data_IF_234016426566
#
_entry.id   IF_234016426566
#
_cell.length_a   1.000
_cell.length_b   1.000
_cell.length_c   1.000
_cell.angle_alpha   90.00
_cell.angle_beta   90.00
_cell.angle_gamma   90.00
#
_symmetry.space_group_name_H-M   'P 1'
#
loop_
_entity.id
_entity.type
_entity.pdbx_description
1 polymer ?
#
# COMPACT_ATOMS: atom_id res chain seq x y z
N UNK A 1 2.36 -0.22 -9.22
CA UNK A 1 2.61 0.95 -8.32
C UNK A 1 2.76 2.35 -9.23
N UNK A 2 3.83 2.80 -9.90
CA UNK A 2 3.93 3.76 -10.67
C UNK A 2 2.95 4.20 -11.52
N UNK A 3 2.49 3.37 -12.35
CA UNK A 3 0.66 3.77 -12.97
C UNK A 3 0.01 4.66 -11.89
N UNK A 4 -0.78 3.77 -11.01
CA UNK A 4 -1.46 4.83 -10.03
C UNK A 4 -0.80 5.93 -9.73
N UNK A 5 0.42 6.11 -8.93
CA UNK A 5 1.08 7.13 -8.81
C UNK A 5 0.94 8.33 -9.72
N UNK A 6 1.00 8.48 -11.18
CA UNK A 6 0.74 9.00 -12.44
C UNK A 6 -0.77 9.12 -12.21
N UNK A 7 -2.06 8.30 -11.90
CA UNK A 7 -3.40 8.36 -11.82
C UNK A 7 -3.89 9.48 -10.98
N UNK A 8 -3.29 9.30 -9.58
CA UNK A 8 -3.31 10.26 -8.29
C UNK A 8 -2.17 11.67 -8.84
N UNK A 9 -1.40 11.62 -9.67
CA UNK A 9 -0.55 13.12 -9.50
C UNK A 9 -1.42 14.08 -11.12
N UNK A 10 -2.28 13.05 -11.77
CA UNK A 10 -3.35 13.37 -12.97
C UNK A 10 -4.75 13.86 -12.36
N UNK A 11 -4.53 13.39 -11.05
CA UNK A 11 -5.89 14.11 -10.32
C UNK A 11 -6.98 12.98 -10.61
N UNK A 12 -7.04 12.33 -11.37
CA UNK A 12 -8.11 11.13 -11.67
C UNK A 12 -8.91 10.62 -10.67
N UNK A 13 -8.51 10.50 -9.06
CA UNK A 13 -9.44 10.55 -8.03
C UNK A 13 -9.65 11.31 -7.26
N UNK A 14 -9.19 13.03 -7.61
CA UNK A 14 -9.02 13.60 -6.84
C UNK A 14 -8.72 13.93 -5.88
N UNK A 15 -8.87 14.66 -4.80
CA UNK A 15 -8.25 14.47 -3.28
C UNK A 15 -7.82 12.82 -2.74
N UNK A 16 -6.85 12.40 -2.49
CA UNK A 16 -6.33 11.06 -1.63
C UNK A 16 -6.79 11.53 0.02
N UNK A 17 -7.96 10.11 0.12
CA UNK A 17 -8.23 10.48 1.22
C UNK A 17 -7.84 9.08 2.13
N UNK A 18 -7.92 8.00 1.60
CA UNK A 18 -7.53 6.80 2.20
C UNK A 18 -6.89 5.81 1.42
N UNK A 19 -6.27 4.65 1.89
CA UNK A 19 -5.43 3.54 1.16
C UNK A 19 -5.78 2.25 2.19
N UNK A 20 -6.21 1.36 1.42
CA UNK A 20 -5.58 0.22 2.62
C UNK A 20 -4.66 -1.02 1.55
N UNK A 21 -4.07 -1.91 2.10
CA UNK A 21 -3.66 -2.81 1.75
C UNK A 21 -3.27 -4.00 2.42
N UNK A 22 -3.97 -4.95 1.82
CA UNK A 22 -3.60 -6.40 2.20
C UNK A 22 -2.92 -7.44 1.56
N UNK A 23 -2.07 -7.61 2.47
CA UNK A 23 -1.17 -8.95 1.91
C UNK A 23 -0.97 -10.99 2.84
N UNK A 24 -2.08 -11.09 2.10
CA UNK A 24 -2.80 -12.21 3.32
C UNK A 24 -2.22 -13.51 2.25
N UNK A 25 -1.60 -14.85 2.60
CA UNK A 25 -1.44 -16.11 2.14
C UNK A 25 -1.83 -17.15 3.63
N UNK A 26 -2.12 -18.33 2.85
CA UNK A 26 -1.88 -19.58 3.49
C UNK A 26 -0.11 -19.41 3.28
N UNK A 27 0.99 -18.83 4.20
CA UNK A 27 2.30 -19.15 3.37
C UNK A 27 3.13 -19.68 4.31
N UNK A 28 5.00 -19.61 4.50
CA UNK A 28 5.80 -20.24 5.11
C UNK A 28 5.45 -19.14 6.22
N UNK A 29 5.22 -19.57 7.50
CA UNK A 29 5.20 -19.19 8.61
C UNK A 29 6.73 -19.11 9.19
N UNK A 30 7.47 -18.19 9.72
CA UNK A 30 8.91 -17.92 10.15
C UNK A 30 8.94 -17.82 11.78
N UNK A 31 9.92 -18.51 11.79
CA UNK A 31 10.23 -18.67 13.64
C UNK A 31 11.41 -16.98 13.94
N UNK A 32 11.72 -16.48 13.23
CA UNK A 32 12.79 -15.43 13.16
C UNK A 32 12.26 -14.16 13.10
N UNK A 33 11.09 -13.77 12.66
CA UNK A 33 10.42 -12.75 12.65
C UNK A 33 8.88 -12.81 12.81
N UNK A 34 7.78 -12.05 12.73
CA UNK A 34 6.47 -11.81 12.88
C UNK A 34 6.29 -11.82 11.38
N UNK A 35 4.66 -12.22 11.07
CA UNK A 35 4.08 -11.70 9.76
C UNK A 35 4.51 -10.21 9.77
N UNK A 36 4.37 -9.35 10.11
CA UNK A 36 4.36 -7.62 9.88
C UNK A 36 5.66 -7.60 9.28
N UNK A 37 6.99 -8.15 10.03
CA UNK A 37 8.24 -7.66 9.47
C UNK A 37 8.49 -8.41 8.34
N UNK A 38 7.72 -9.75 7.71
CA UNK A 38 7.89 -10.56 6.65
C UNK A 38 6.82 -10.07 5.91
N UNK A 39 6.12 -9.48 5.81
CA UNK A 39 5.07 -9.12 4.73
C UNK A 39 5.09 -7.42 4.14
N UNK A 40 5.02 -6.99 5.39
CA UNK A 40 4.56 -5.40 5.50
C UNK A 40 5.06 -4.48 5.25
N UNK A 41 6.83 -4.53 5.01
CA UNK A 41 7.53 -3.38 3.93
C UNK A 41 7.14 -3.29 3.00
N UNK A 42 6.43 -3.90 2.33
CA UNK A 42 6.26 -3.65 1.21
C UNK A 42 5.27 -2.54 1.30
N UNK A 43 4.07 -2.74 1.85
CA UNK A 43 2.97 -2.23 1.93
C UNK A 43 2.93 -0.79 2.68
N UNK A 44 3.80 -0.84 3.54
CA UNK A 44 4.43 0.54 4.01
C UNK A 44 4.99 1.54 2.92
N UNK A 45 5.97 0.69 2.06
CA UNK A 45 6.93 1.39 0.93
C UNK A 45 5.87 2.06 0.05
N UNK A 46 4.77 1.79 -0.12
CA UNK A 46 3.93 1.89 -0.98
C UNK A 46 3.29 3.05 -0.53
N UNK A 47 2.95 3.24 0.43
CA UNK A 47 2.14 3.81 1.36
C UNK A 47 2.92 5.34 1.47
N UNK A 48 3.93 5.39 1.63
CA UNK A 48 5.35 6.38 1.71
C UNK A 48 4.86 6.99 0.74
N UNK A 49 5.08 6.35 -0.84
CA UNK A 49 5.65 5.98 -2.02
C UNK A 49 4.42 7.24 -2.49
N UNK A 50 2.65 7.41 -2.43
CA UNK A 50 1.96 7.56 -2.62
C UNK A 50 1.85 9.01 -1.39
N UNK A 51 2.03 9.26 -0.41
CA UNK A 51 1.52 10.38 0.37
C UNK A 51 2.73 11.51 0.28
N UNK A 52 3.79 10.79 0.20
CA UNK A 52 5.28 11.44 0.35
C UNK A 52 5.57 11.94 1.85
N UNK A 53 4.56 11.68 2.65
CA UNK A 53 4.91 12.20 3.82
C UNK A 53 4.76 11.12 4.99
N UNK A 54 5.35 11.63 5.70
CA UNK A 54 5.88 10.47 6.92
C UNK A 54 4.38 10.61 8.06
N UNK A 55 3.79 9.25 8.52
CA UNK A 55 2.45 9.40 9.24
C UNK A 55 2.48 9.89 10.72
N UNK A 56 2.19 10.86 10.89
CA UNK A 56 1.69 11.51 12.45
C UNK A 56 1.01 10.71 13.41
N UNK A 57 0.54 9.55 13.16
CA UNK A 57 0.58 8.90 14.22
C UNK A 57 0.65 7.18 13.36
N UNK A 58 0.91 6.46 14.37
CA UNK A 58 0.90 4.55 13.84
C UNK A 58 0.31 3.85 15.40
N UNK A 59 -0.24 2.95 14.66
CA UNK A 59 -0.99 2.20 15.64
C UNK A 59 -1.31 0.54 15.18
N UNK A 60 -0.88 -0.21 15.75
CA UNK A 60 -0.56 -1.85 15.70
C UNK A 60 -1.26 -2.47 16.44
N UNK A 61 -2.06 -3.46 15.99
CA UNK A 61 -2.16 -4.48 17.01
C UNK A 61 -2.24 -6.09 16.17
N UNK A 62 -1.92 -7.23 16.97
CA UNK A 62 -0.82 -8.15 16.52
C UNK A 62 -1.78 -9.31 17.43
N UNK A 63 -2.51 -10.65 16.52
CA UNK A 63 -2.29 -11.97 17.03
C UNK A 63 -1.66 -12.93 17.26
N UNK A 64 -1.94 -13.59 17.96
CA UNK A 64 -0.41 -14.93 18.08
C UNK A 64 -1.26 -16.19 17.83
N UNK A 65 -0.81 -16.89 17.36
CA UNK A 65 -1.95 -17.99 17.05
C UNK A 65 -1.16 -19.51 17.18
N UNK A 66 0.08 -19.80 16.33
CA UNK A 66 1.20 -20.57 16.20
C UNK A 66 2.15 -20.85 17.03
N UNK A 67 2.64 -19.55 17.55
CA UNK A 67 4.42 -19.48 17.80
C UNK A 67 4.30 -18.60 19.09
N UNK A 68 4.60 -18.77 20.35
CA UNK A 68 4.35 -17.79 21.44
C UNK A 68 5.60 -16.47 21.11
N UNK A 69 5.46 -14.95 21.58
CA UNK A 69 5.61 -13.99 21.19
C UNK A 69 5.76 -13.49 19.28
N UNK A 70 5.18 -15.09 18.18
CA UNK A 70 5.40 -14.17 17.05
C UNK A 70 4.00 -13.98 16.05
N UNK A 71 3.70 -13.12 16.00
CA UNK A 71 2.46 -12.52 15.33
C UNK A 71 2.66 -13.06 14.02
N UNK A 72 1.30 -13.78 13.94
CA UNK A 72 0.58 -14.56 12.75
C UNK A 72 0.00 -13.40 11.46
N UNK A 73 -0.63 -12.58 12.43
CA UNK A 73 -1.48 -11.41 11.76
C UNK A 73 -1.72 -10.25 12.30
N UNK A 74 -1.56 -9.11 11.47
CA UNK A 74 -1.07 -7.88 12.26
C UNK A 74 -1.99 -6.59 11.09
N UNK A 75 -2.43 -5.30 11.92
CA UNK A 75 -3.47 -4.51 11.51
C UNK A 75 -2.75 -3.19 11.99
N UNK A 76 -2.21 -2.75 10.49
CA UNK A 76 -1.65 -1.12 11.18
C UNK A 76 -2.31 -0.44 10.84
N UNK A 77 -2.68 0.58 11.69
CA UNK A 77 -3.11 1.79 11.22
C UNK A 77 -2.27 3.18 11.28
N UNK A 78 -2.27 3.61 9.78
CA UNK A 78 -1.11 5.21 9.69
C UNK A 78 -2.41 6.38 9.39
N UNK A 79 -1.51 7.54 9.84
CA UNK A 79 -2.46 8.67 10.09
C UNK A 79 -1.94 9.48 9.45
N UNK A 80 -1.77 10.74 8.38
CA UNK A 80 -0.99 11.23 7.48
C UNK A 80 -1.20 12.38 8.42
N UNK A 81 -0.56 14.04 8.19
CA UNK A 81 -0.64 14.93 8.47
C UNK A 81 -1.23 15.45 7.12
N UNK A 82 -1.08 15.31 6.14
CA UNK A 82 -2.26 15.65 4.89
C UNK A 82 -4.01 15.11 5.55
N UNK A 83 -4.19 14.34 6.64
CA UNK A 83 -5.57 14.01 6.66
C UNK A 83 -5.69 12.54 5.47
N UNK A 84 -4.65 12.03 5.15
CA UNK A 84 -5.12 10.94 4.58
C UNK A 84 -4.67 9.75 6.09
N UNK A 85 -5.73 8.82 5.43
CA UNK A 85 -5.22 7.79 6.37
C UNK A 85 -4.95 6.32 5.59
N UNK A 86 -4.36 5.19 6.28
CA UNK A 86 -3.99 4.21 5.65
C UNK A 86 -4.29 2.97 6.51
N UNK A 87 -4.44 1.54 6.06
CA UNK A 87 -4.16 0.86 6.78
C UNK A 87 -3.72 -0.31 6.21
N UNK A 88 -3.21 -1.31 6.88
CA UNK A 88 -1.92 -2.65 6.25
C UNK A 88 -2.85 -3.66 6.93
N UNK A 89 -3.01 -4.53 6.75
CA UNK A 89 -3.55 -6.14 6.70
C UNK A 89 -2.63 -7.15 6.51
N UNK A 90 -1.48 -7.59 7.27
CA UNK A 90 -1.02 -8.27 6.91
C UNK A 90 -1.14 -10.15 7.71
N UNK A 91 -1.09 -11.57 6.83
CA UNK A 91 -1.70 -12.64 7.67
C UNK A 91 -1.00 -13.52 6.95
N UNK A 92 0.15 -14.91 7.40
CA UNK A 92 -0.15 -16.13 6.87
C UNK A 92 -1.27 -17.15 7.25
N UNK A 93 -2.07 -16.49 7.65
CA UNK A 93 -3.03 -17.41 7.97
C UNK A 93 -3.97 -16.61 7.46
N UNK A 94 -4.30 -17.39 6.04
CA UNK A 94 -5.25 -16.99 5.06
C UNK A 94 -5.33 -18.11 4.13
N UNK A 95 -6.77 -18.24 3.87
CA UNK A 95 -7.10 -19.60 2.77
C UNK A 95 -6.77 -19.10 1.51
N UNK A 96 -6.35 -18.04 0.90
CA UNK A 96 -6.05 -18.05 -0.41
C UNK A 96 -4.92 -16.42 -0.28
N UNK A 97 -4.33 -16.68 -1.36
CA UNK A 97 -3.54 -15.55 -1.56
C UNK A 97 -3.81 -14.20 -2.19
N UNK A 98 -4.04 -13.30 -1.22
CA UNK A 98 -3.89 -11.48 -1.84
C UNK A 98 -3.38 -10.89 -1.68
N UNK A 99 -2.86 -10.17 -2.21
CA UNK A 99 -2.11 -8.67 -2.82
C UNK A 99 -3.25 -7.68 -3.01
N UNK A 100 -3.81 -7.00 -2.08
CA UNK A 100 -4.89 -5.73 -2.58
C UNK A 100 -4.23 -4.37 -1.92
N UNK A 101 -4.54 -3.64 -2.98
CA UNK A 101 -4.14 -2.16 -2.84
C UNK A 101 -5.41 -1.88 -3.11
N UNK A 102 -6.24 -0.34 -2.33
CA UNK A 102 -7.09 -0.12 -2.59
C UNK A 102 -6.81 1.42 -2.70
N UNK A 103 -6.90 2.49 -3.44
CA UNK A 103 -7.07 4.11 -3.06
C UNK A 103 -8.50 4.31 -3.21
N UNK A 104 -9.05 5.47 -2.18
CA UNK A 104 -10.01 5.83 -2.32
C UNK A 104 -9.90 7.82 -2.20
N UNK A 105 -10.07 8.35 -3.40
CA UNK A 105 -9.96 9.59 -3.63
C UNK A 105 -11.33 10.44 -3.34
N UNK A 106 -11.17 11.55 -3.40
CA UNK A 106 -12.68 12.55 -3.13
C UNK A 106 -13.75 11.87 -4.71
N UNK A 107 -12.99 12.04 -5.99
CA UNK A 107 -13.48 11.91 -7.16
C UNK A 107 -13.86 10.43 -7.74
N UNK A 108 -12.34 9.07 -7.06
CA UNK A 108 -12.92 8.16 -8.04
C UNK A 108 -12.09 7.19 -6.77
N UNK A 109 -12.00 5.79 -7.39
CA UNK A 109 -11.43 5.08 -6.47
C UNK A 109 -10.41 4.34 -7.27
N UNK A 110 -9.48 3.21 -6.97
CA UNK A 110 -8.32 2.84 -7.73
C UNK A 110 -8.50 1.34 -6.83
N UNK A 111 -8.56 0.50 -7.68
CA UNK A 111 -8.11 -1.49 -7.17
C UNK A 111 -7.16 -1.62 -7.72
N UNK A 112 -6.16 -2.29 -7.08
CA UNK A 112 -5.12 -3.24 -7.92
C UNK A 112 -5.05 -4.26 -6.94
N UNK A 113 -4.78 -5.56 -7.81
CA UNK A 113 -4.59 -6.93 -7.71
C UNK A 113 -3.49 -7.35 -7.85
N UNK A 114 -2.17 -7.83 -7.40
CA UNK A 114 -1.03 -8.44 -7.60
C UNK A 114 -1.07 -9.56 -7.50
N UNK A 115 -1.54 -10.65 -6.91
CA UNK A 115 -1.65 -11.78 -6.14
C UNK A 115 -2.10 -12.72 -7.57
N UNK A 116 -2.66 -12.24 -9.02
CA UNK A 116 -2.87 -12.38 -9.84
C UNK A 116 -1.92 -12.12 -11.47
N UNK A 117 -0.87 -12.52 -11.82
CA UNK A 117 -0.40 -11.85 -13.32
C UNK A 117 -1.45 -11.61 -14.06
N UNK A 118 -1.23 -10.39 -14.63
CA UNK A 118 -1.77 -9.46 -15.91
C UNK A 118 -2.91 -8.93 -15.56
N UNK A 119 -3.36 -9.32 -14.51
CA UNK A 119 -5.04 -8.07 -13.78
C UNK A 119 -4.28 -7.21 -13.87
N UNK A 120 -5.43 -5.91 -14.52
CA UNK A 120 -5.35 -4.65 -15.25
C UNK A 120 -5.90 -3.99 -13.64
N UNK A 121 -5.66 -2.71 -13.70
CA UNK A 121 -5.83 -1.46 -12.35
C UNK A 121 -7.09 -1.18 -12.85
N UNK A 122 -7.74 -1.23 -11.79
CA UNK A 122 -9.74 -0.93 -11.81
C UNK A 122 -9.81 0.35 -11.48
N UNK A 123 -10.43 1.28 -12.15
CA UNK A 123 -10.36 2.31 -11.52
C UNK A 123 -11.91 2.84 -11.47
N UNK A 124 -12.81 3.12 -10.34
CA UNK A 124 -14.09 3.28 -10.32
C UNK A 124 -14.20 4.63 -10.13
N UNK A 125 -15.28 5.35 -11.35
CA UNK A 125 -15.96 6.63 -11.42
C UNK A 125 -16.70 6.18 -10.08
N UNK A 126 -16.62 6.32 -8.98
CA UNK A 126 -17.65 5.91 -7.88
C UNK A 126 -17.17 7.32 -6.57
N UNK A 127 -18.79 8.24 -6.50
CA UNK A 127 -18.11 9.17 -5.12
C UNK A 127 -19.53 9.37 -4.69
N UNK A 128 -19.37 10.18 -3.51
CA UNK A 128 -20.24 10.91 -3.33
C UNK A 128 -20.42 12.87 -3.34
N UNK A 129 -20.94 13.30 -3.76
CA UNK A 129 -21.57 14.23 -3.85
C UNK A 129 -22.27 15.20 -2.80
N UNK A 130 -21.66 16.06 -2.37
CA UNK A 130 -22.02 16.96 -1.10
C UNK A 130 -23.06 18.34 -1.88
N UNK A 131 -24.31 18.42 -1.82
CA UNK A 131 -25.10 19.55 -1.88
C UNK A 131 -25.59 19.70 -0.81
N UNK A 132 -25.99 21.01 -0.51
CA UNK A 132 -26.76 21.70 0.40
C UNK A 132 -27.85 20.90 1.32
N UNK A 133 -28.09 20.19 1.18
CA UNK A 133 -29.35 19.13 1.57
C UNK A 133 -29.39 17.69 1.36
N UNK A 134 -28.50 16.98 0.47
CA UNK A 134 -27.99 15.83 0.45
C UNK A 134 -26.90 15.23 0.02
N UNK A 135 -26.24 13.66 0.45
CA UNK A 135 -25.58 12.92 0.16
C UNK A 135 -25.71 11.86 -0.98
N UNK A 136 -25.55 12.80 -2.22
CA UNK A 136 -25.88 11.69 -3.68
C UNK A 136 -24.71 10.80 -3.91
N UNK A 137 -25.13 9.89 -3.91
CA UNK A 137 -23.96 8.78 -4.59
C UNK A 137 -24.10 8.90 -5.82
N UNK A 138 -22.70 8.77 -6.89
CA UNK A 138 -22.63 8.80 -7.93
C UNK A 138 -21.90 7.48 -8.36
N UNK A 139 -22.73 6.55 -9.43
CA UNK A 139 -21.86 4.87 -9.45
C UNK A 139 -21.70 4.80 -11.10
N UNK A 140 -20.69 5.52 -11.57
CA UNK A 140 -19.97 5.98 -12.59
C UNK A 140 -19.39 4.28 -12.53
N UNK A 141 -19.03 4.06 -14.54
CA UNK A 141 -18.10 3.09 -14.95
C UNK A 141 -17.33 2.81 -14.52
N UNK A 142 -16.87 1.38 -14.35
CA UNK A 142 -15.39 0.84 -13.98
C UNK A 142 -14.20 0.83 -15.68
N UNK A 143 -13.22 1.38 -15.61
CA UNK A 143 -12.27 1.70 -16.15
C UNK A 143 -11.10 0.42 -15.81
N UNK A 144 -10.57 -0.43 -16.95
CA UNK A 144 -9.52 -1.83 -16.96
C UNK A 144 -8.37 -0.80 -17.45
N UNK A 145 -7.60 -0.11 -16.57
CA UNK A 145 -6.23 0.48 -17.26
C UNK A 145 -5.25 -0.37 -17.41
N UNK A 146 -4.31 -0.83 -17.92
CA UNK A 146 -3.60 -1.23 -18.60
C UNK A 146 -1.82 -0.25 -18.13
N UNK A 147 -1.03 -1.46 -17.70
CA UNK A 147 -0.14 -0.76 -17.12
C UNK A 147 1.47 -1.79 -18.14
N UNK A 148 2.75 -1.34 -17.23
CA UNK A 148 3.56 -2.16 -18.10
C UNK A 148 3.67 -3.65 -17.01
N UNK A 149 3.82 -4.68 -17.51
CA UNK A 149 4.05 -5.73 -17.36
C UNK A 149 5.20 -6.52 -16.84
N UNK A 150 6.53 -5.65 -17.29
CA UNK A 150 7.67 -5.69 -16.80
C UNK A 150 8.41 -6.22 -15.45
N UNK A 151 8.14 -7.17 -15.41
CA UNK A 151 8.70 -8.04 -13.78
C UNK A 151 9.68 -6.92 -13.13
N UNK A 152 9.07 -6.77 -12.03
CA UNK A 152 9.10 -6.03 -10.58
C UNK A 152 11.05 -5.71 -10.33
N UNK A 153 11.79 -7.26 -9.94
CA UNK A 153 13.38 -7.16 -9.89
C UNK A 153 13.56 -6.25 -11.29
N UNK A 154 13.23 -7.04 -12.19
CA UNK A 154 14.14 -6.54 -13.99
C UNK A 154 14.32 -4.94 -13.86
N UNK A 155 13.14 -4.33 -13.45
CA UNK A 155 12.65 -2.87 -13.05
C UNK A 155 13.66 -2.07 -12.50
N UNK A 156 14.06 -2.53 -11.10
CA UNK A 156 14.59 -2.61 -9.84
C UNK A 156 16.63 -2.62 -10.44
N UNK A 157 16.47 -3.63 -11.49
CA UNK A 157 17.74 -4.11 -11.44
C UNK A 157 18.37 -2.64 -12.46
N UNK A 158 17.59 -2.78 -13.77
CA UNK A 158 17.59 -1.90 -14.67
C UNK A 158 17.68 0.31 -14.05
N UNK A 159 16.74 0.18 -12.92
CA UNK A 159 16.94 0.99 -11.89
C UNK A 159 18.06 1.92 -11.65
N UNK A 160 18.69 0.52 -10.80
CA UNK A 160 19.93 1.07 -10.18
C UNK A 160 21.14 0.85 -11.37
N UNK A 161 21.04 0.06 -12.57
CA UNK A 161 22.42 0.15 -13.19
C UNK A 161 22.36 1.34 -14.15
N UNK A 162 20.88 2.08 -13.89
CA UNK A 162 21.14 3.33 -14.84
C UNK A 162 21.40 4.87 -14.20
N UNK A 163 21.76 4.32 -12.62
CA UNK A 163 22.14 5.48 -11.46
C UNK A 163 23.86 5.00 -10.97
N UNK A 164 24.54 4.43 -11.31
CA UNK A 164 25.85 3.83 -11.43
C UNK A 164 26.99 4.97 -11.32
N UNK A 165 26.06 5.56 -12.55
CA UNK A 165 26.98 7.26 -12.54
C UNK A 165 26.78 8.14 -11.65
N UNK A 166 26.21 8.11 -10.40
CA UNK A 166 25.81 8.57 -9.31
C UNK A 166 24.67 9.70 -9.38
N UNK A 167 24.33 9.72 -10.34
CA UNK A 167 22.95 10.56 -10.31
C UNK A 167 21.81 10.33 -9.31
N UNK A 168 21.03 10.93 -8.92
CA UNK A 168 20.25 11.27 -7.92
C UNK A 168 19.29 10.08 -8.07
N UNK A 169 19.22 8.97 -6.77
CA UNK A 169 18.17 8.37 -6.71
C UNK A 169 17.00 8.56 -6.29
N UNK A 170 15.78 8.48 -6.49
CA UNK A 170 14.14 8.94 -6.89
C UNK A 170 13.89 8.66 -6.03
N UNK A 171 13.75 7.40 -6.86
CA UNK A 171 13.22 5.62 -5.80
C UNK A 171 14.22 5.10 -4.88
N UNK A 172 13.11 4.50 -4.35
CA UNK A 172 13.70 3.59 -3.03
C UNK A 172 15.29 3.95 -2.81
N UNK A 173 15.59 5.28 -2.58
CA UNK A 173 16.94 5.67 -1.66
C UNK A 173 16.94 5.41 -0.46
N UNK A 174 18.13 5.64 0.12
CA UNK A 174 18.40 5.54 1.52
C UNK A 174 17.16 5.88 2.65
N UNK A 175 17.27 7.59 1.82
CA UNK A 175 15.75 8.45 2.86
C UNK A 175 14.59 7.79 3.09
N UNK A 176 13.92 6.94 2.22
CA UNK A 176 12.91 6.39 1.95
C UNK A 176 12.75 5.13 2.54
N UNK A 177 14.27 4.37 2.45
CA UNK A 177 14.10 3.07 3.33
C UNK A 177 14.35 3.37 4.92
N UNK A 178 14.76 4.47 4.90
CA UNK A 178 15.42 4.67 6.77
C UNK A 178 13.47 5.01 7.25
N UNK A 179 12.73 5.98 6.27
CA UNK A 179 11.78 6.32 6.79
C UNK A 179 10.84 5.02 7.03
N UNK A 180 11.01 4.07 5.94
CA UNK A 180 10.20 2.80 6.07
C UNK A 180 10.55 2.36 7.21
N UNK A 181 11.56 2.34 8.04
CA UNK A 181 11.94 1.22 9.05
C UNK A 181 11.81 1.89 10.15
N UNK A 182 11.89 3.25 10.13
CA UNK A 182 11.31 4.12 11.61
C UNK A 182 9.88 3.73 11.48
N UNK A 183 8.72 3.41 10.46
CA UNK A 183 7.75 3.28 10.46
C UNK A 183 7.53 1.56 10.73
N UNK A 184 8.37 0.88 10.54
CA UNK A 184 7.98 -0.58 11.13
C UNK A 184 8.43 -1.03 12.52
N UNK A 185 9.63 0.21 12.68
CA UNK A 185 9.89 -0.21 14.18
C UNK A 185 8.73 0.36 15.29
N UNK A 186 8.27 1.58 14.69
CA UNK A 186 7.58 1.94 15.62
C UNK A 186 6.00 1.35 15.92
N UNK A 187 5.67 0.97 15.13
CA UNK A 187 4.22 -0.27 14.72
C UNK A 187 5.15 -1.35 15.20
N UNK A 188 6.36 -1.79 15.37
CA UNK A 188 6.43 -3.32 16.01
C UNK A 188 6.16 -3.31 17.40
N UNK A 189 6.48 -1.98 18.05
CA UNK A 189 6.57 -1.25 19.45
C UNK A 189 5.20 -1.30 20.29
N UNK A 190 4.28 -1.51 19.01
CA UNK A 190 2.60 -1.54 19.24
C UNK A 190 2.07 -2.95 19.79
N UNK A 191 2.54 -3.48 18.79
CA UNK A 191 2.80 -5.09 18.90
C UNK A 191 2.77 -5.83 20.18
#
# INVERSE_FOLDING_TARGET
VNKIKELILEGKIGKLQYIYSNRLNLGQVRSEENVFWSLAPHDVSILQYFTESYPKSIKAHGSIFLQEGIHDSTVTILEYPTGVNGHIFVSWLHPFKEHRLVIIGSEGMISFEDSTPGMPIKYYDKKFEINEMALNKIDGPIELIKYDQEKPLTKELKYFINHLDGSELKLANGRHALEVTKILVKASNEL
#
